data_IF_191082422053
#
_entry.id   IF_191082422053
#
_cell.length_a   1.000
_cell.length_b   1.000
_cell.length_c   1.000
_cell.angle_alpha   90.00
_cell.angle_beta   90.00
_cell.angle_gamma   90.00
#
_symmetry.space_group_name_H-M   'P 1'
#
loop_
_entity.id
_entity.type
_entity.pdbx_description
1 polymer ?
#
# COMPACT_ATOMS: atom_id res chain seq x y z
N UNK A 1 -30.26 50.45 48.27
CA UNK A 1 -29.81 49.14 48.55
C UNK A 1 -29.68 48.42 47.03
N UNK A 2 -28.89 47.97 46.26
CA UNK A 2 -28.51 48.24 45.15
C UNK A 2 -29.46 46.94 44.23
N UNK A 3 -30.01 47.34 43.13
CA UNK A 3 -30.58 46.62 42.24
C UNK A 3 -29.35 45.99 41.18
N UNK A 4 -29.01 45.13 40.81
CA UNK A 4 -27.78 44.10 40.60
C UNK A 4 -28.54 43.53 39.51
N UNK A 5 -28.07 43.95 38.29
CA UNK A 5 -28.24 43.54 36.67
C UNK A 5 -27.44 42.39 36.51
N UNK A 6 -27.48 41.51 35.63
CA UNK A 6 -27.28 40.64 35.21
C UNK A 6 -27.62 39.25 34.56
N UNK A 7 -27.93 39.09 33.50
CA UNK A 7 -26.95 38.45 32.44
C UNK A 7 -27.28 37.46 31.31
N UNK A 8 -27.08 38.48 30.52
CA UNK A 8 -26.24 37.96 29.00
C UNK A 8 -26.66 36.70 28.51
N UNK A 9 -27.31 36.88 27.26
CA UNK A 9 -27.00 35.82 26.24
C UNK A 9 -26.19 35.03 25.93
N UNK A 10 -26.05 33.39 26.12
CA UNK A 10 -25.69 32.46 25.94
C UNK A 10 -26.10 31.80 24.71
N UNK A 11 -25.84 32.43 23.40
CA UNK A 11 -26.18 31.10 22.42
C UNK A 11 -24.90 29.98 22.06
N UNK A 12 -25.43 29.39 22.78
CA UNK A 12 -24.39 28.39 22.40
C UNK A 12 -24.46 27.67 20.94
N UNK A 13 -23.41 28.49 20.14
CA UNK A 13 -22.90 27.63 18.81
C UNK A 13 -22.30 26.54 19.06
N UNK A 14 -23.04 25.51 19.36
CA UNK A 14 -22.35 23.96 19.37
C UNK A 14 -21.53 24.49 17.52
N UNK A 15 -20.16 24.32 18.17
CA UNK A 15 -19.48 23.67 16.87
C UNK A 15 -18.94 22.53 17.12
N UNK A 16 -20.11 21.43 16.27
CA UNK A 16 -20.00 20.08 16.21
C UNK A 16 -18.54 20.18 15.14
N UNK A 17 -17.42 20.31 15.76
CA UNK A 17 -16.13 19.79 15.02
C UNK A 17 -16.21 18.61 14.34
N UNK A 18 -16.96 18.29 13.37
CA UNK A 18 -16.32 17.31 12.66
C UNK A 18 -15.45 16.67 12.75
N UNK A 19 -15.20 15.76 13.55
CA UNK A 19 -14.01 15.39 13.87
C UNK A 19 -13.21 14.64 12.10
N UNK A 20 -12.87 15.58 11.41
CA UNK A 20 -12.24 14.99 10.21
C UNK A 20 -10.50 14.19 10.31
N UNK A 21 -10.67 13.91 11.57
CA UNK A 21 -9.14 12.93 12.39
C UNK A 21 -9.93 11.67 12.26
N UNK A 22 -10.53 10.95 12.01
CA UNK A 22 -11.68 9.76 12.27
C UNK A 22 -11.23 9.31 10.32
N UNK A 23 -10.54 9.68 9.69
CA UNK A 23 -10.49 8.32 8.80
C UNK A 23 -9.47 8.16 8.20
N UNK A 24 -9.85 7.22 7.71
CA UNK A 24 -8.27 6.61 6.79
C UNK A 24 -8.70 6.18 5.04
N UNK A 25 -8.11 6.37 4.12
CA UNK A 25 -8.24 6.57 2.64
C UNK A 25 -7.21 5.93 1.94
N UNK A 26 -6.96 5.67 0.68
CA UNK A 26 -5.83 5.18 0.14
C UNK A 26 -6.47 4.93 -1.52
N UNK A 27 -5.21 4.19 -1.79
CA UNK A 27 -5.71 3.35 -3.24
C UNK A 27 -5.38 1.88 -3.60
N UNK A 28 -5.84 1.28 -3.47
CA UNK A 28 -5.77 -0.09 -3.71
C UNK A 28 -4.94 0.01 -5.60
N UNK A 29 -3.97 -0.34 -5.60
CA UNK A 29 -2.71 -0.52 -7.00
C UNK A 29 -1.76 -1.12 -6.70
N UNK A 30 -1.95 -2.30 -7.93
CA UNK A 30 -0.55 -3.11 -8.29
C UNK A 30 -0.46 -2.59 -9.71
N UNK A 31 -1.93 -2.70 -10.43
CA UNK A 31 -2.44 -1.41 -11.34
C UNK A 31 -3.89 -0.97 -10.24
N UNK A 32 -4.61 -0.07 -10.72
CA UNK A 32 -5.87 -0.32 -9.70
C UNK A 32 -6.80 -0.98 -9.93
N UNK A 33 -7.07 -1.35 -8.57
CA UNK A 33 -8.22 -2.23 -8.41
C UNK A 33 -9.34 -1.74 -9.15
N UNK A 34 -10.68 -2.79 -9.69
CA UNK A 34 -11.60 -2.22 -10.15
C UNK A 34 -12.70 -1.85 -9.13
N UNK A 35 -13.57 -0.60 -9.85
CA UNK A 35 -14.96 -0.18 -8.85
C UNK A 35 -15.23 -1.81 -8.40
N UNK A 36 -15.65 -1.74 -7.01
CA UNK A 36 -16.26 -2.97 -6.68
C UNK A 36 -16.02 -3.91 -6.35
N UNK A 37 -14.41 -3.89 -5.92
CA UNK A 37 -13.51 -4.36 -5.45
C UNK A 37 -13.49 -4.31 -3.81
N UNK A 38 -13.46 -4.83 -2.79
CA UNK A 38 -13.93 -4.83 -1.54
C UNK A 38 -12.30 -4.70 -0.45
N UNK A 39 -11.99 -3.28 0.18
CA UNK A 39 -11.07 -3.28 1.22
C UNK A 39 -11.67 -3.72 2.28
N UNK A 40 -11.20 -4.53 3.12
CA UNK A 40 -11.51 -5.19 4.51
C UNK A 40 -10.54 -4.15 5.21
N UNK A 41 -10.93 -3.44 6.16
CA UNK A 41 -10.01 -2.81 7.49
C UNK A 41 -10.33 -3.70 8.97
N UNK A 42 -9.15 -4.12 9.01
CA UNK A 42 -9.11 -4.68 10.83
C UNK A 42 -8.12 -3.74 11.69
N UNK A 43 -8.89 -3.51 13.18
CA UNK A 43 -7.74 -3.01 13.93
C UNK A 43 -6.72 -4.19 14.19
N UNK A 44 -5.60 -3.88 14.81
CA UNK A 44 -4.94 -4.53 15.04
C UNK A 44 -4.75 -4.96 16.80
N UNK A 45 -4.50 -5.85 17.08
CA UNK A 45 -3.75 -5.53 18.69
C UNK A 45 -2.48 -5.84 18.76
N UNK A 46 -1.82 -5.38 20.23
CA UNK A 46 -0.31 -5.36 20.17
C UNK A 46 0.18 -6.72 19.49
N UNK A 47 -0.11 -7.64 19.70
CA UNK A 47 0.20 -9.08 19.02
C UNK A 47 -0.01 -9.31 17.32
N UNK A 48 -0.61 -8.18 16.72
CA UNK A 48 -1.31 -8.36 15.84
C UNK A 48 -1.65 -9.35 15.20
N UNK A 49 -2.87 -9.72 16.48
CA UNK A 49 -4.18 -10.21 15.86
C UNK A 49 -5.12 -9.23 15.24
N UNK A 50 -6.19 -9.70 14.73
CA UNK A 50 -7.46 -8.84 14.00
C UNK A 50 -8.25 -9.03 15.29
N UNK A 51 -8.45 -7.37 15.76
CA UNK A 51 -9.24 -7.43 17.12
C UNK A 51 -10.52 -7.96 16.11
N UNK A 52 -11.29 -8.98 16.10
CA UNK A 52 -12.58 -9.39 15.54
C UNK A 52 -13.57 -8.27 15.84
N UNK A 53 -13.51 -7.50 16.32
CA UNK A 53 -14.77 -6.85 16.81
C UNK A 53 -14.83 -5.40 15.78
N UNK A 54 -13.51 -5.10 15.04
CA UNK A 54 -13.45 -3.81 14.03
C UNK A 54 -13.59 -4.35 12.55
N UNK A 55 -14.12 -5.27 12.08
CA UNK A 55 -13.49 -5.19 10.91
C UNK A 55 -15.35 -4.34 10.44
N UNK A 56 -14.72 -3.72 9.20
CA UNK A 56 -15.61 -3.09 8.38
C UNK A 56 -15.15 -2.84 6.95
N UNK A 57 -15.83 -2.97 6.08
CA UNK A 57 -15.47 -3.20 4.76
C UNK A 57 -16.21 -2.15 3.57
N UNK A 58 -15.18 -1.65 2.85
CA UNK A 58 -15.77 -0.91 2.08
C UNK A 58 -15.36 -0.55 0.37
N UNK A 59 -16.29 -0.82 -0.67
CA UNK A 59 -15.74 -1.09 -1.98
C UNK A 59 -14.51 0.01 -2.23
N UNK A 60 -14.01 -0.40 -3.68
CA UNK A 60 -13.04 0.72 -4.68
C UNK A 60 -14.34 1.86 -4.94
N UNK A 61 -14.08 3.06 -5.05
CA UNK A 61 -14.99 3.91 -5.55
C UNK A 61 -15.11 4.24 -7.01
N UNK A 62 -13.62 3.92 -7.04
CA UNK A 62 -13.45 4.31 -8.65
C UNK A 62 -12.27 3.13 -9.52
N UNK A 63 -12.53 3.00 -10.97
CA UNK A 63 -10.99 2.44 -11.46
C UNK A 63 -9.69 3.17 -11.37
N UNK A 64 -9.64 3.98 -10.42
CA UNK A 64 -8.22 4.44 -9.76
C UNK A 64 -7.88 3.81 -8.66
N UNK A 65 -8.98 2.69 -8.02
CA UNK A 65 -8.51 1.91 -7.35
C UNK A 65 -8.71 2.69 -5.79
N UNK A 66 -9.62 4.13 -5.33
CA UNK A 66 -9.58 4.62 -4.66
C UNK A 66 -10.28 4.42 -3.42
N UNK A 67 -10.28 4.21 -2.11
CA UNK A 67 -11.08 4.12 -1.29
C UNK A 67 -11.50 4.42 -0.09
N UNK A 68 -12.27 4.77 0.97
CA UNK A 68 -11.96 5.71 2.12
C UNK A 68 -13.17 4.89 3.22
N UNK A 69 -12.72 4.92 4.13
CA UNK A 69 -13.44 4.31 5.86
C UNK A 69 -13.37 5.61 6.57
N UNK A 70 -14.50 5.80 7.53
CA UNK A 70 -14.93 6.58 8.38
C UNK A 70 -15.26 6.53 9.56
N UNK A 71 -14.65 6.87 10.80
CA UNK A 71 -14.57 6.39 11.95
C UNK A 71 -13.60 5.36 12.20
N UNK A 72 -12.37 5.33 11.93
CA UNK A 72 -11.36 4.69 12.00
C UNK A 72 -10.74 5.20 13.33
N UNK A 73 -10.60 3.88 14.41
CA UNK A 73 -10.11 4.52 15.69
C UNK A 73 -8.13 4.67 15.59
N UNK A 74 -7.76 5.35 16.33
CA UNK A 74 -5.97 5.12 16.25
C UNK A 74 -5.65 3.88 16.21
N UNK A 75 -4.27 3.71 16.65
CA UNK A 75 -3.96 2.29 16.47
C UNK A 75 -3.08 1.66 14.80
N UNK A 76 -2.62 0.34 15.14
CA UNK A 76 -2.76 -0.15 14.35
C UNK A 76 -3.49 -0.97 13.60
N UNK A 77 -3.37 -0.83 11.86
CA UNK A 77 -4.79 -1.40 10.99
C UNK A 77 -3.75 -2.70 9.93
N UNK A 78 -4.67 -3.55 9.71
CA UNK A 78 -4.47 -4.52 8.76
C UNK A 78 -5.69 -3.59 7.73
N UNK A 79 -5.31 -3.27 6.19
CA UNK A 79 -5.67 -3.00 4.77
C UNK A 79 -5.88 -4.21 4.07
N UNK A 80 -6.78 -4.91 3.82
CA UNK A 80 -7.20 -5.69 3.16
C UNK A 80 -7.94 -5.66 1.85
N UNK A 81 -7.40 -5.88 0.61
CA UNK A 81 -8.21 -5.37 -0.79
C UNK A 81 -8.21 -7.18 -1.12
N UNK A 82 -9.77 -7.19 -1.59
CA UNK A 82 -9.71 -8.22 -2.76
C UNK A 82 -10.86 -7.93 -3.71
N UNK A 83 -10.23 -8.22 -5.07
CA UNK A 83 -11.05 -7.89 -6.44
C UNK A 83 -10.18 -8.30 -7.61
N UNK A 84 -10.77 -7.99 -8.48
CA UNK A 84 -9.97 -7.99 -10.10
C UNK A 84 -9.31 -6.42 -10.45
N UNK A 85 -8.33 -6.19 -11.03
CA UNK A 85 -7.47 -5.03 -11.19
C UNK A 85 -7.32 -5.14 -12.46
N UNK A 86 -7.08 -3.60 -13.14
CA UNK A 86 -5.78 -3.57 -14.15
C UNK A 86 -4.64 -3.96 -14.24
N UNK A 87 -4.57 -4.64 -15.38
CA UNK A 87 -2.96 -5.61 -15.78
C UNK A 87 -2.94 -4.68 -16.47
N UNK A 88 -1.67 -3.83 -15.92
CA UNK A 88 -0.62 -2.94 -16.56
C UNK A 88 0.51 -3.66 -17.51
N UNK A 89 0.20 -4.73 -17.80
CA UNK A 89 1.53 -5.39 -18.74
C UNK A 89 0.74 -5.89 -19.98
N UNK A 90 -0.91 -6.07 -19.46
CA UNK A 90 -1.92 -5.99 -20.97
C UNK A 90 -2.50 -5.06 -21.53
N UNK A 91 -2.70 -4.21 -20.54
CA UNK A 91 -3.75 -2.81 -20.89
C UNK A 91 -4.74 -3.33 -20.73
N UNK A 92 -5.47 -4.70 -19.68
CA UNK A 92 -6.90 -4.94 -19.62
C UNK A 92 -6.97 -5.50 -18.30
N UNK A 93 -8.12 -5.58 -18.01
CA UNK A 93 -8.55 -6.05 -16.54
C UNK A 93 -7.95 -7.56 -16.45
N UNK A 94 -7.88 -7.89 -15.23
CA UNK A 94 -7.21 -9.39 -14.75
C UNK A 94 -8.68 -9.87 -15.17
N UNK A 95 -8.45 -11.08 -15.42
CA UNK A 95 -9.82 -12.74 -15.15
C UNK A 95 -10.14 -12.63 -13.69
N UNK A 96 -8.61 -12.92 -13.44
CA UNK A 96 -9.42 -14.23 -11.86
C UNK A 96 -8.63 -12.64 -10.89
N UNK A 97 -9.06 -12.67 -9.52
CA UNK A 97 -9.32 -11.83 -8.38
C UNK A 97 -7.50 -12.06 -7.79
N UNK A 98 -6.91 -10.60 -6.85
CA UNK A 98 -5.93 -10.98 -6.30
C UNK A 98 -6.80 -10.00 -4.84
N UNK A 99 -5.66 -11.10 -4.06
CA UNK A 99 -5.56 -10.00 -2.93
C UNK A 99 -4.61 -9.81 -2.05
N UNK A 100 -4.20 -8.22 -1.79
CA UNK A 100 -3.20 -8.02 -1.14
C UNK A 100 -3.41 -6.89 0.32
N UNK A 101 -2.27 -7.25 0.94
CA UNK A 101 -2.28 -6.74 2.35
C UNK A 101 -1.36 -5.16 2.94
N UNK A 102 -1.93 -4.60 3.16
CA UNK A 102 -0.88 -3.14 3.96
C UNK A 102 -1.25 -3.07 5.43
N UNK A 103 0.44 -3.04 5.91
CA UNK A 103 -0.21 -2.69 7.88
C UNK A 103 0.32 -1.68 7.86
N UNK A 104 -0.41 -0.15 8.84
CA UNK A 104 0.03 1.00 8.95
C UNK A 104 -0.52 1.45 10.20
N UNK A 105 0.04 1.98 11.21
CA UNK A 105 -0.60 2.93 12.01
C UNK A 105 -0.96 3.90 11.77
N UNK A 106 -2.41 3.64 12.11
CA UNK A 106 -3.34 5.26 12.14
C UNK A 106 -3.60 6.04 12.82
N UNK A 107 -2.72 7.49 12.88
CA UNK A 107 -3.05 8.88 13.92
C UNK A 107 -3.84 9.68 13.84
N UNK A 108 -3.58 11.25 14.10
CA UNK A 108 -4.41 11.83 13.84
C UNK A 108 -3.70 12.89 12.43
N UNK A 109 -1.97 11.98 11.86
CA UNK A 109 -1.65 12.52 11.18
C UNK A 109 -1.30 12.08 10.21
N UNK A 110 -1.84 10.35 10.11
CA UNK A 110 -1.83 9.45 9.18
C UNK A 110 -2.65 8.72 8.83
N UNK A 111 -3.65 9.54 8.03
CA UNK A 111 -4.98 9.33 7.52
C UNK A 111 -4.77 8.73 6.31
N UNK A 112 -3.53 7.89 5.72
CA UNK A 112 -3.76 7.58 3.94
C UNK A 112 -2.61 6.27 4.49
N UNK A 113 -3.31 5.02 3.77
CA UNK A 113 -2.39 4.04 3.46
C UNK A 113 -2.40 3.51 2.05
N UNK A 114 -1.60 3.23 0.56
CA UNK A 114 -1.89 2.61 0.32
C UNK A 114 -1.90 1.10 0.49
N UNK A 115 -2.57 0.07 -0.85
CA UNK A 115 -2.38 -1.16 -0.67
C UNK A 115 -1.60 -1.83 -2.08
N UNK A 116 -0.34 -2.44 -1.74
CA UNK A 116 0.46 -2.35 -3.03
C UNK A 116 1.25 -3.65 -3.10
N UNK A 117 1.91 -3.64 -4.44
CA UNK A 117 2.77 -5.35 -4.24
C UNK A 117 3.87 -5.33 -2.68
N UNK A 118 4.15 -4.22 -2.32
CA UNK A 118 5.44 -3.76 -1.51
C UNK A 118 4.62 -4.10 -0.12
N UNK A 119 3.60 -3.04 0.08
CA UNK A 119 3.36 -3.55 0.91
C UNK A 119 2.19 -4.91 1.46
N UNK A 120 1.53 -5.65 0.72
CA UNK A 120 1.80 -6.31 0.92
C UNK A 120 2.90 -7.84 1.24
N UNK A 121 3.84 -7.87 0.56
CA UNK A 121 5.14 -8.39 1.06
C UNK A 121 5.55 -7.88 2.69
N UNK A 122 5.84 -6.51 2.75
CA UNK A 122 5.63 -5.82 4.02
C UNK A 122 4.95 -6.21 5.22
N UNK A 123 3.80 -7.00 4.81
CA UNK A 123 2.80 -7.74 5.47
C UNK A 123 3.12 -8.84 6.26
N UNK A 124 3.49 -9.55 4.96
CA UNK A 124 3.63 -11.23 5.65
C UNK A 124 5.03 -11.05 6.30
N UNK A 125 6.01 -9.73 6.27
CA UNK A 125 6.96 -10.04 6.96
C UNK A 125 6.83 -8.95 8.15
N UNK A 126 5.88 -8.83 8.36
CA UNK A 126 5.39 -8.13 9.96
C UNK A 126 4.77 -9.08 10.27
N UNK A 127 3.73 -10.20 9.78
CA UNK A 127 3.64 -11.11 10.59
C UNK A 127 4.26 -12.11 11.16
N UNK A 128 5.31 -12.38 10.31
CA UNK A 128 6.39 -13.73 10.69
C UNK A 128 7.38 -12.73 12.04
N UNK A 129 7.24 -11.04 11.44
CA UNK A 129 8.16 -11.06 13.29
C UNK A 129 7.19 -10.81 14.31
N UNK A 130 5.66 -11.06 13.90
CA UNK A 130 5.23 -10.81 15.47
C UNK A 130 5.03 -12.21 15.75
N UNK A 131 5.05 -13.49 14.88
CA UNK A 131 5.43 -14.99 15.23
C UNK A 131 6.42 -14.85 16.23
N UNK A 132 7.40 -14.55 15.51
CA UNK A 132 8.64 -14.27 16.51
C UNK A 132 9.22 -14.09 17.66
N UNK A 133 7.82 -13.20 18.50
CA UNK A 133 7.86 -12.24 19.80
C UNK A 133 8.10 -10.90 19.84
N UNK A 134 8.18 -10.46 18.58
CA UNK A 134 8.41 -8.79 18.55
C UNK A 134 7.13 -8.09 18.13
N UNK A 135 7.76 -6.50 19.09
CA UNK A 135 6.54 -5.55 18.67
C UNK A 135 6.17 -5.36 17.80
N UNK A 136 4.85 -4.78 17.26
CA UNK A 136 4.14 -4.38 15.92
C UNK A 136 5.29 -3.38 15.54
N UNK A 137 5.62 -2.56 16.09
CA UNK A 137 6.33 -1.29 15.67
C UNK A 137 7.60 -1.62 15.28
N UNK A 138 8.50 -2.63 16.30
CA UNK A 138 9.77 -3.17 15.69
C UNK A 138 9.51 -4.40 14.11
N UNK A 139 8.65 -5.04 14.16
CA UNK A 139 7.96 -5.38 12.74
C UNK A 139 7.92 -4.61 11.77
N UNK A 140 7.52 -3.93 12.07
CA UNK A 140 6.89 -3.08 10.84
C UNK A 140 8.35 -2.32 10.70
N UNK A 141 9.34 -1.55 11.15
CA UNK A 141 10.09 -0.72 10.80
C UNK A 141 11.15 -1.53 10.53
N UNK A 142 11.11 -3.16 10.63
CA UNK A 142 12.10 -3.98 10.07
C UNK A 142 11.40 -4.39 8.71
N UNK A 143 10.29 -4.80 8.34
CA UNK A 143 9.99 -5.24 7.34
C UNK A 143 10.32 -3.70 6.21
N UNK A 144 9.84 -2.88 6.33
CA UNK A 144 10.15 -1.16 5.84
C UNK A 144 11.35 -1.05 5.43
N UNK A 145 12.50 -1.74 6.24
CA UNK A 145 13.94 -1.77 6.41
C UNK A 145 14.60 -2.76 4.92
N UNK A 146 13.87 -3.61 5.68
CA UNK A 146 14.32 -5.13 4.71
C UNK A 146 14.12 -4.88 3.13
N UNK A 147 12.37 -4.25 2.95
CA UNK A 147 12.10 -3.57 1.68
C UNK A 147 12.73 -2.60 0.88
N UNK A 148 13.23 -1.88 1.86
CA UNK A 148 14.23 -0.98 0.93
C UNK A 148 15.35 -0.99 0.98
N UNK A 149 16.50 -2.38 1.70
CA UNK A 149 17.29 -2.82 1.23
C UNK A 149 17.14 -3.85 -0.14
N UNK A 150 16.24 -4.17 -0.16
CA UNK A 150 16.41 -5.45 -1.33
C UNK A 150 15.91 -4.91 -2.63
N UNK A 151 14.85 -3.67 -2.55
CA UNK A 151 14.53 -2.91 -3.80
C UNK A 151 15.19 -1.56 -3.91
N UNK A 152 15.94 -1.21 -3.17
CA UNK A 152 16.75 -0.13 -2.90
C UNK A 152 15.84 1.27 -3.17
N UNK A 153 14.97 1.35 -2.52
CA UNK A 153 14.36 2.30 -2.13
C UNK A 153 14.88 3.49 -1.49
N UNK A 154 14.23 4.74 -1.87
CA UNK A 154 14.92 6.42 -1.59
C UNK A 154 14.57 6.92 -0.85
N UNK A 155 13.54 6.97 -0.55
CA UNK A 155 12.15 7.52 0.62
C UNK A 155 11.54 6.59 0.98
N UNK A 156 11.24 5.71 1.19
CA UNK A 156 11.07 4.88 2.39
C UNK A 156 11.78 4.62 3.31
N UNK A 157 11.33 4.78 4.56
CA UNK A 157 12.26 4.75 5.61
C UNK A 157 11.39 3.66 6.96
N UNK A 158 12.09 3.32 8.19
CA UNK A 158 11.44 3.40 8.86
C UNK A 158 10.45 3.86 10.26
N UNK A 159 10.01 5.24 9.33
CA UNK A 159 9.68 6.97 10.13
C UNK A 159 8.19 6.36 9.33
N UNK A 160 7.39 6.70 10.33
CA UNK A 160 5.50 5.85 10.07
C UNK A 160 5.20 6.47 9.19
N UNK A 161 5.43 7.76 8.65
CA UNK A 161 4.60 8.48 8.09
C UNK A 161 5.37 8.78 6.60
N UNK A 162 6.40 7.24 6.30
CA UNK A 162 6.77 7.38 5.22
C UNK A 162 7.43 5.73 5.04
N UNK A 163 6.41 4.78 5.30
CA UNK A 163 6.33 3.61 4.94
C UNK A 163 6.13 3.22 3.53
N UNK A 164 6.09 2.06 2.81
CA UNK A 164 5.83 1.52 1.77
C UNK A 164 4.14 1.97 1.41
N UNK A 165 3.45 2.06 2.25
CA UNK A 165 1.90 2.46 2.30
C UNK A 165 1.80 3.54 1.08
N UNK A 166 2.60 4.94 1.38
CA UNK A 166 3.11 6.25 0.68
C UNK A 166 3.11 5.67 -0.87
N UNK A 167 3.65 4.65 -0.95
CA UNK A 167 3.87 4.30 -2.59
C UNK A 167 2.71 4.49 -3.62
N UNK A 168 2.60 4.68 -4.67
CA UNK A 168 1.50 5.07 -5.46
C UNK A 168 2.10 4.04 -6.98
N UNK A 169 1.29 3.46 -8.19
CA UNK A 169 1.34 2.96 -9.30
C UNK A 169 1.33 4.31 -9.75
N UNK A 170 0.11 5.23 -9.62
CA UNK A 170 -0.18 6.35 -10.22
C UNK A 170 0.17 7.62 -10.16
N UNK A 171 1.54 7.47 -9.26
CA UNK A 171 2.61 8.85 -8.96
C UNK A 171 3.65 9.22 -9.32
N UNK A 172 3.53 9.39 -10.79
CA UNK A 172 4.86 10.07 -10.82
C UNK A 172 5.44 11.27 -10.72
N UNK A 173 5.10 11.83 -9.93
CA UNK A 173 5.48 13.36 -9.38
C UNK A 173 5.70 12.99 -8.08
N UNK A 174 6.32 14.33 -7.21
CA UNK A 174 6.85 14.21 -5.76
C UNK A 174 7.81 13.41 -5.59
N UNK A 175 7.61 13.48 -3.95
CA UNK A 175 9.40 13.09 -3.40
C UNK A 175 9.52 11.82 -3.96
N UNK A 176 8.56 10.95 -3.94
CA UNK A 176 8.27 9.45 -4.23
C UNK A 176 8.78 8.84 -5.51
N UNK A 177 8.54 9.44 -6.29
CA UNK A 177 8.81 9.32 -7.90
C UNK A 177 9.18 8.08 -8.46
N UNK A 178 10.70 8.11 -7.71
CA UNK A 178 11.90 7.30 -8.25
C UNK A 178 11.69 5.99 -7.73
N UNK A 179 10.83 5.88 -6.17
CA UNK A 179 10.69 4.36 -5.16
C UNK A 179 9.10 4.30 -6.26
N UNK A 180 8.27 4.94 -6.87
CA UNK A 180 7.11 4.68 -7.46
C UNK A 180 7.15 4.12 -8.31
N UNK A 181 7.96 4.45 -9.78
CA UNK A 181 8.72 3.62 -10.98
C UNK A 181 9.17 2.05 -10.56
N UNK A 182 10.14 2.00 -9.45
CA UNK A 182 10.49 0.86 -8.98
C UNK A 182 8.94 -0.08 -8.42
N UNK A 183 8.16 0.66 -7.48
CA UNK A 183 6.90 -0.39 -7.62
C UNK A 183 6.19 -0.87 -8.69
N UNK A 184 6.66 0.05 -10.01
CA UNK A 184 5.20 0.28 -10.91
C UNK A 184 6.24 -1.10 -11.95
N UNK A 185 7.61 -1.05 -11.74
CA UNK A 185 7.97 -1.74 -12.79
C UNK A 185 8.49 -3.10 -12.11
N UNK A 186 8.23 -3.48 -10.47
CA UNK A 186 8.13 -4.98 -10.24
C UNK A 186 6.74 -5.43 -10.15
N UNK A 187 5.75 -4.57 -10.40
CA UNK A 187 4.70 -4.99 -10.68
C UNK A 187 4.25 -5.05 -12.04
N UNK A 188 4.59 -4.58 -12.98
CA UNK A 188 4.71 -5.38 -14.25
C UNK A 188 5.51 -6.20 -14.55
N UNK A 189 6.44 -5.99 -14.12
CA UNK A 189 7.29 -7.30 -14.42
C UNK A 189 7.04 -8.78 -13.49
N UNK A 190 6.48 -8.61 -12.80
CA UNK A 190 5.69 -10.02 -11.79
C UNK A 190 4.40 -10.23 -13.46
N UNK A 191 3.49 -9.38 -13.51
CA UNK A 191 2.95 -9.73 -14.60
C UNK A 191 2.87 -10.14 -16.07
N UNK A 192 4.40 -9.87 -16.17
CA UNK A 192 4.93 -10.38 -17.87
C UNK A 192 5.55 -11.68 -17.19
N UNK A 193 5.52 -12.19 -16.54
CA UNK A 193 5.37 -13.47 -15.97
C UNK A 193 4.57 -14.47 -15.45
N UNK A 194 3.57 -14.14 -15.98
CA UNK A 194 1.91 -14.38 -15.46
C UNK A 194 2.03 -14.74 -14.06
N UNK A 195 2.48 -13.71 -13.39
CA UNK A 195 2.23 -13.30 -11.50
C UNK A 195 1.14 -13.80 -11.26
N UNK A 196 0.33 -15.10 -10.61
CA UNK A 196 -0.46 -15.23 -10.22
C UNK A 196 -0.39 -15.14 -8.38
N UNK A 197 -1.70 -15.27 -7.71
CA UNK A 197 -1.61 -15.52 -6.54
C UNK A 197 -0.76 -16.53 -5.93
N UNK A 198 -0.65 -17.26 -6.59
CA UNK A 198 0.50 -18.81 -6.40
C UNK A 198 1.64 -17.82 -6.21
N UNK A 199 2.24 -17.38 -7.14
CA UNK A 199 3.50 -16.39 -7.24
C UNK A 199 3.96 -15.82 -6.42
N UNK A 200 2.44 -14.68 -6.08
CA UNK A 200 2.78 -14.05 -4.78
C UNK A 200 2.88 -14.49 -3.46
N UNK A 201 2.46 -15.84 -3.49
CA UNK A 201 2.82 -16.27 -1.67
C UNK A 201 3.73 -17.10 -1.73
N UNK A 202 4.59 -17.37 -3.34
CA UNK A 202 5.96 -17.91 -2.91
C UNK A 202 6.77 -16.65 -2.52
N UNK A 203 6.98 -15.59 -3.17
CA UNK A 203 7.67 -14.13 -2.97
C UNK A 203 7.09 -13.82 -1.57
N UNK A 204 5.95 -13.46 -1.18
CA UNK A 204 5.52 -13.32 0.04
C UNK A 204 6.30 -14.49 1.33
N UNK A 205 6.00 -15.78 1.76
CA UNK A 205 6.72 -16.44 2.29
C UNK A 205 8.13 -16.59 2.07
N UNK A 206 8.81 -16.24 1.39
CA UNK A 206 10.48 -15.96 1.05
C UNK A 206 10.42 -14.70 2.19
N UNK A 207 10.11 -13.89 1.34
CA UNK A 207 10.75 -12.41 1.97
C UNK A 207 10.06 -12.42 3.60
N UNK A 208 9.30 -13.01 3.68
CA UNK A 208 8.83 -12.98 5.36
C UNK A 208 9.64 -13.82 6.53
N UNK A 209 10.23 -14.90 5.88
CA UNK A 209 11.49 -15.77 6.56
C UNK A 209 12.63 -14.62 7.34
N UNK A 210 12.91 -13.98 6.07
CA UNK A 210 14.51 -13.35 6.38
C UNK A 210 14.51 -11.76 5.94
N UNK A 211 13.54 -11.09 5.22
CA UNK A 211 13.97 -10.24 4.22
C UNK A 211 14.19 -10.39 2.76
N UNK A 212 14.20 -11.12 2.66
CA UNK A 212 15.54 -11.57 1.08
C UNK A 212 14.43 -12.63 -0.14
N UNK A 213 15.10 -12.53 -1.42
CA UNK A 213 14.56 -13.69 -1.74
C UNK A 213 15.45 -14.59 -1.94
N UNK A 214 15.52 -16.26 -1.35
CA UNK A 214 17.12 -16.62 -1.13
C UNK A 214 16.81 -17.94 -0.90
N UNK A 215 15.13 -18.01 -1.28
CA UNK A 215 14.70 -19.46 -0.53
C UNK A 215 13.26 -19.93 -1.75
N UNK A 216 11.92 -20.40 -1.41
CA UNK A 216 11.34 -20.72 -1.67
C UNK A 216 10.44 -20.12 -3.08
N UNK A 217 11.26 -18.34 -2.48
CA UNK A 217 10.60 -17.59 -3.39
C UNK A 217 11.78 -16.96 -5.30
N UNK A 218 12.98 -17.20 -4.50
CA UNK A 218 14.13 -16.99 -5.31
C UNK A 218 14.13 -17.56 -6.46
N UNK A 219 13.29 -18.12 -7.29
CA UNK A 219 13.46 -18.53 -8.53
C UNK A 219 12.22 -17.63 -9.36
N UNK A 220 11.06 -17.54 -8.46
CA UNK A 220 10.30 -16.22 -9.17
C UNK A 220 10.67 -14.64 -9.25
N UNK A 221 11.15 -14.38 -8.20
CA UNK A 221 12.02 -13.17 -7.82
C UNK A 221 13.14 -12.67 -9.28
N UNK A 222 14.34 -14.13 -9.27
CA UNK A 222 14.88 -14.14 -10.56
C UNK A 222 14.09 -13.74 -11.41
N UNK A 223 12.91 -14.52 -12.29
CA UNK A 223 12.20 -14.47 -13.24
C UNK A 223 11.43 -12.85 -13.41
N UNK A 224 11.49 -12.85 -12.15
CA UNK A 224 10.70 -11.17 -12.47
C UNK A 224 11.98 -10.24 -12.54
N UNK A 225 13.01 -10.44 -11.93
CA UNK A 225 14.24 -9.25 -12.22
C UNK A 225 14.27 -9.41 -13.84
N UNK A 226 14.36 -10.78 -14.28
CA UNK A 226 14.59 -11.15 -15.69
C UNK A 226 14.14 -10.30 -16.61
N UNK A 227 12.38 -10.03 -16.31
CA UNK A 227 11.02 -9.59 -16.96
C UNK A 227 11.84 -7.82 -16.87
N UNK A 228 12.12 -7.81 -15.86
CA UNK A 228 12.13 -6.10 -15.66
C UNK A 228 13.40 -5.67 -16.25
N UNK A 229 14.17 -6.63 -16.87
CA UNK A 229 15.46 -6.06 -17.38
C UNK A 229 14.94 -5.80 -18.73
N UNK A 230 13.66 -6.30 -19.27
CA UNK A 230 13.44 -5.69 -20.74
C UNK A 230 13.56 -4.24 -20.97
N UNK A 231 13.98 -4.02 -21.88
CA UNK A 231 14.21 -2.49 -22.44
C UNK A 231 12.75 -1.67 -22.97
N UNK A 232 12.22 -0.93 -22.31
CA UNK A 232 11.01 0.12 -22.15
C UNK A 232 9.81 -0.60 -21.60
N UNK A 233 9.73 -1.63 -20.55
CA UNK A 233 8.78 -1.97 -20.06
C UNK A 233 8.21 -1.37 -19.11
N UNK A 234 8.98 -0.58 -18.18
CA UNK A 234 8.70 0.62 -17.94
C UNK A 234 7.51 2.00 -18.37
N UNK A 235 8.11 2.23 -19.70
CA UNK A 235 7.50 2.89 -20.86
C UNK A 235 6.20 2.28 -20.88
N UNK A 236 5.87 1.43 -21.37
CA UNK A 236 4.86 0.10 -21.57
C UNK A 236 3.75 0.31 -20.89
N UNK A 237 4.29 0.22 -19.37
CA UNK A 237 3.20 0.00 -18.29
C UNK A 237 2.67 1.61 -18.13
N UNK A 238 3.53 2.71 -17.86
CA UNK A 238 3.02 4.03 -18.24
C UNK A 238 2.28 4.33 -18.79
N UNK A 239 2.32 3.96 -20.07
CA UNK A 239 1.32 4.32 -21.73
C UNK A 239 -0.03 3.51 -20.84
N UNK A 240 0.31 1.74 -20.80
CA UNK A 240 -1.23 1.28 -20.71
C UNK A 240 -1.85 1.91 -19.26
N UNK A 241 -1.16 2.70 -18.15
CA UNK A 241 -1.90 3.06 -17.49
C UNK A 241 -2.97 4.64 -17.82
N UNK A 242 -2.03 5.60 -18.17
CA UNK A 242 -2.66 6.29 -19.32
C UNK A 242 -3.89 6.09 -20.09
N UNK A 243 -3.23 5.03 -20.45
CA UNK A 243 -4.72 4.51 -21.37
C UNK A 243 -6.07 4.10 -20.18
N UNK A 244 -5.82 3.93 -19.46
CA UNK A 244 -6.69 3.80 -18.26
C UNK A 244 -7.16 4.53 -17.39
N UNK A 245 -6.36 6.09 -17.80
CA UNK A 245 -7.33 7.27 -17.45
C UNK A 245 -5.92 8.04 -16.19
N UNK A 246 -5.04 7.05 -15.81
CA UNK A 246 -3.98 7.93 -14.74
C UNK A 246 -3.65 8.65 -15.56
N UNK A 247 -3.32 9.85 -15.03
CA UNK A 247 -2.93 11.15 -15.45
C UNK A 247 -1.66 11.66 -15.49
N UNK A 248 -0.69 10.97 -14.40
CA UNK A 248 0.51 11.11 -14.20
C UNK A 248 0.72 9.92 -13.36
N UNK A 249 0.74 8.63 -14.18
CA UNK A 249 1.51 7.47 -14.02
C UNK A 249 3.68 7.41 -13.78
N UNK A 250 4.11 6.75 -12.87
CA UNK A 250 5.69 6.82 -13.60
C UNK A 250 6.33 6.60 -14.17
N UNK A 251 7.15 6.85 -15.14
CA UNK A 251 7.42 6.43 -16.14
C UNK A 251 9.71 6.11 -16.00
N UNK A 252 9.94 6.08 -17.71
CA UNK A 252 11.45 6.25 -16.98
C UNK A 252 11.80 6.94 -17.09
N UNK A 253 11.98 8.02 -17.26
CA UNK A 253 11.89 9.45 -16.56
C UNK A 253 12.20 9.70 -15.45
N UNK A 254 11.28 8.97 -14.63
CA UNK A 254 11.81 8.73 -13.08
C UNK A 254 12.07 8.13 -12.35
N UNK A 255 12.81 6.98 -13.02
CA UNK A 255 13.79 6.26 -12.54
C UNK A 255 14.69 5.67 -13.96
N UNK A 256 15.97 6.72 -14.28
CA UNK A 256 16.50 6.48 -15.49
C UNK A 256 17.58 5.66 -15.72
N UNK A 257 18.06 4.70 -14.26
CA UNK A 257 18.64 3.80 -14.03
C UNK A 257 17.67 2.83 -13.01
N UNK A 258 17.93 1.51 -13.68
CA UNK A 258 17.63 0.14 -13.05
C UNK A 258 17.78 -0.37 -11.57
N UNK A 259 17.10 -0.47 -11.05
CA UNK A 259 17.79 -1.00 -9.40
C UNK A 259 18.47 -2.14 -9.49
N UNK A 260 19.58 -2.35 -8.47
CA UNK A 260 20.36 -3.30 -8.24
C UNK A 260 19.65 -4.64 -8.35
N UNK A 261 18.22 -4.60 -7.70
CA UNK A 261 17.65 -6.03 -8.09
C UNK A 261 16.96 -6.54 -9.27
N UNK A 262 17.30 -5.92 -10.20
CA UNK A 262 17.11 -6.22 -12.14
C UNK A 262 18.76 -6.43 -12.69
N UNK A 263 19.54 -6.78 -11.44
CA UNK A 263 21.12 -6.96 -12.36
C UNK A 263 21.10 -8.50 -11.79
#
# INVERSE_FOLDING_TARGET
MFIRTLCILGLAVSISACNLTDRMAGSAQKGPFKEGATVYLYSLDYEGYRDGYDEDDRQVSDDQGRFSFKNVSNGWIELRVSGRYFNEYTGSHSDEALALDAITEKDSFNDKANINLFTHLAAARIFERLRDGRSMYNAWSRAQTDLREVFGLKRVTDDIDRGAEELSVLGGEGGFSEDNANLLLFSGAFLAIDGDATKLLLLADDFADDGRFNGVGEATFNEIAAAASEAGLLTKLSNNLKANGAENPPDQDDMPVLPAWVQ
#
